data_IF_082376914724
#
_entry.id   IF_082376914724
#
_cell.length_a   1.000
_cell.length_b   1.000
_cell.length_c   1.000
_cell.angle_alpha   90.00
_cell.angle_beta   90.00
_cell.angle_gamma   90.00
#
_symmetry.space_group_name_H-M   'P 1'
#
loop_
_entity.id
_entity.type
_entity.pdbx_description
1 polymer ?
#
# COMPACT_ATOMS: atom_id res chain seq x y z
N UNK A 1 44.88 -7.93 -6.30
CA UNK A 1 43.82 -7.59 -6.72
C UNK A 1 43.54 -6.34 -7.42
N UNK A 2 44.00 -6.83 -8.46
CA UNK A 2 44.18 -5.65 -9.62
C UNK A 2 42.24 -5.28 -9.52
N UNK A 3 41.57 -6.00 -9.43
CA UNK A 3 40.32 -5.96 -9.56
C UNK A 3 39.78 -4.76 -8.86
N UNK A 4 40.37 -5.13 -7.42
CA UNK A 4 39.61 -4.24 -6.35
C UNK A 4 40.40 -2.43 -6.76
N UNK A 5 40.96 -2.39 -7.64
CA UNK A 5 41.42 -1.42 -7.69
C UNK A 5 40.27 0.06 -8.16
N UNK A 6 39.25 -0.76 -9.35
CA UNK A 6 38.13 -0.07 -9.62
C UNK A 6 37.03 -0.29 -8.57
N UNK A 7 36.39 0.70 -7.98
CA UNK A 7 34.98 0.12 -7.86
C UNK A 7 34.07 0.47 -8.73
N UNK A 8 33.10 -0.23 -8.43
CA UNK A 8 31.91 -0.57 -9.64
C UNK A 8 30.88 0.39 -8.90
N UNK A 9 30.98 1.48 -9.10
CA UNK A 9 30.12 2.64 -8.71
C UNK A 9 28.79 2.53 -9.12
N UNK A 10 28.36 1.85 -10.33
CA UNK A 10 27.13 1.29 -10.37
C UNK A 10 26.40 0.32 -10.12
N UNK A 11 27.16 -0.86 -9.23
CA UNK A 11 26.66 -1.55 -8.18
C UNK A 11 26.52 -1.17 -7.35
N UNK A 12 27.03 -0.35 -7.02
CA UNK A 12 27.25 0.16 -5.52
C UNK A 12 25.92 1.03 -5.23
N UNK A 13 25.21 1.67 -6.35
CA UNK A 13 24.13 2.61 -6.51
C UNK A 13 22.85 1.76 -6.44
N UNK A 14 23.09 1.02 -7.37
CA UNK A 14 22.06 -0.35 -7.08
C UNK A 14 21.55 -0.79 -6.06
N UNK A 15 23.06 -1.60 -5.18
CA UNK A 15 22.86 -2.06 -4.17
C UNK A 15 22.03 -1.26 -3.32
N UNK A 16 22.79 0.03 -2.52
CA UNK A 16 21.76 1.01 -1.94
C UNK A 16 20.74 0.93 -2.46
N UNK A 17 20.40 1.58 -3.10
CA UNK A 17 19.26 1.84 -3.87
C UNK A 17 18.16 0.98 -3.34
N UNK A 18 18.59 -0.05 -3.37
CA UNK A 18 17.35 -1.42 -3.05
C UNK A 18 17.51 -1.56 -1.89
N UNK A 19 18.50 -1.34 -1.05
CA UNK A 19 18.69 -1.15 0.91
C UNK A 19 17.77 -0.16 0.98
N UNK A 20 18.03 0.93 0.67
CA UNK A 20 17.08 1.83 1.10
C UNK A 20 15.73 1.61 0.74
N UNK A 21 15.31 1.52 -0.36
CA UNK A 21 13.78 0.96 -0.83
C UNK A 21 13.00 0.05 0.29
N UNK A 22 14.21 -1.00 0.40
CA UNK A 22 13.65 -1.86 1.11
C UNK A 22 13.35 -1.41 2.75
N UNK A 23 14.38 -0.84 3.47
CA UNK A 23 14.25 -0.12 4.28
C UNK A 23 13.07 0.55 4.93
N UNK A 24 12.89 1.30 3.55
CA UNK A 24 11.75 2.47 3.45
C UNK A 24 10.14 1.24 3.55
N UNK A 25 9.92 0.32 2.67
CA UNK A 25 9.18 -0.46 2.92
C UNK A 25 8.71 -1.14 4.21
N UNK A 26 9.95 -1.34 4.87
CA UNK A 26 9.64 -2.10 6.09
C UNK A 26 9.37 -0.96 7.31
N UNK A 27 9.54 0.43 6.85
CA UNK A 27 9.50 1.47 7.99
C UNK A 27 7.28 1.43 7.46
N UNK A 28 7.10 1.66 6.08
CA UNK A 28 5.99 2.15 5.82
C UNK A 28 5.30 0.83 6.23
N UNK A 29 5.79 -0.53 6.43
CA UNK A 29 4.76 -1.39 6.37
C UNK A 29 4.07 -1.41 8.09
N UNK A 30 4.93 -0.67 9.23
CA UNK A 30 4.82 -0.42 10.47
C UNK A 30 3.73 0.65 10.96
N UNK A 31 4.05 1.95 10.31
CA UNK A 31 3.27 2.36 10.11
C UNK A 31 1.62 2.20 9.39
N UNK A 32 1.52 1.66 8.39
CA UNK A 32 0.53 0.65 7.75
C UNK A 32 -0.56 0.03 9.50
N UNK A 33 0.04 -0.57 9.84
CA UNK A 33 0.01 -1.65 11.51
C UNK A 33 -0.91 -0.29 12.26
N UNK A 34 -0.76 1.06 12.19
CA UNK A 34 -1.31 1.26 13.75
C UNK A 34 -2.38 2.08 12.54
N UNK A 35 -2.87 2.03 11.41
CA UNK A 35 -3.87 2.63 10.34
C UNK A 35 -5.02 1.63 10.54
N UNK A 36 -3.96 0.13 10.31
CA UNK A 36 -5.45 -0.68 9.81
C UNK A 36 -5.60 -1.69 11.17
N UNK A 37 -5.04 -1.82 12.21
CA UNK A 37 -5.27 -2.24 13.27
C UNK A 37 -6.24 -2.18 14.53
N UNK A 38 -6.20 -1.44 14.45
CA UNK A 38 -7.17 -1.40 15.60
C UNK A 38 -7.82 0.10 16.29
N UNK A 39 -7.62 0.59 15.54
CA UNK A 39 -7.95 1.95 16.09
C UNK A 39 -9.08 2.08 15.92
N UNK A 40 -9.55 1.45 15.68
CA UNK A 40 -10.70 1.81 14.82
C UNK A 40 -12.63 2.07 15.49
N UNK A 41 -13.00 2.62 15.02
CA UNK A 41 -13.76 3.58 16.41
C UNK A 41 -14.64 2.31 16.67
N UNK A 42 -15.29 2.46 17.91
CA UNK A 42 -16.26 1.82 18.68
C UNK A 42 -17.27 1.00 18.09
N UNK A 43 -17.71 1.96 16.73
CA UNK A 43 -19.14 1.43 16.21
C UNK A 43 -19.10 1.86 14.67
N UNK A 44 -19.70 0.95 14.06
CA UNK A 44 -19.60 0.95 12.64
C UNK A 44 -21.14 0.77 12.13
N UNK A 45 -22.10 1.84 12.06
CA UNK A 45 -22.96 1.32 11.66
C UNK A 45 -23.38 0.88 9.71
N UNK A 46 -24.13 -0.29 9.50
CA UNK A 46 -24.45 0.25 7.75
C UNK A 46 -25.06 0.24 7.31
N UNK A 47 -25.23 0.87 6.09
CA UNK A 47 -26.53 1.51 5.86
C UNK A 47 -27.78 1.03 5.88
N UNK A 48 -27.48 -0.57 6.10
CA UNK A 48 -29.38 -0.82 6.59
C UNK A 48 -29.29 -1.02 7.70
N UNK A 49 -28.68 0.14 8.46
CA UNK A 49 -28.99 0.39 9.85
C UNK A 49 -28.45 -0.63 11.27
N UNK A 50 -27.99 -1.69 10.78
CA UNK A 50 -27.29 -2.78 11.53
C UNK A 50 -25.84 -2.77 11.95
N UNK A 51 -25.68 -2.55 13.49
CA UNK A 51 -23.88 -2.51 14.04
C UNK A 51 -23.59 -3.88 12.98
N UNK A 52 -22.33 -3.42 12.51
CA UNK A 52 -21.28 -4.03 11.61
C UNK A 52 -20.17 -4.93 12.94
N UNK A 53 -19.95 -6.38 12.46
CA UNK A 53 -19.18 -6.77 13.32
C UNK A 53 -17.97 -6.78 13.20
N UNK A 54 -16.87 -7.12 13.84
CA UNK A 54 -15.07 -7.18 13.55
C UNK A 54 -14.97 -9.14 13.21
N UNK A 55 -14.43 -9.05 11.95
CA UNK A 55 -14.21 -10.17 11.15
C UNK A 55 -13.01 -10.56 11.60
N UNK A 56 -11.90 -9.64 12.39
CA UNK A 56 -10.41 -9.78 12.43
C UNK A 56 -9.71 -9.04 11.28
N UNK A 57 -8.43 -9.38 11.41
CA UNK A 57 -7.34 -8.61 10.58
C UNK A 57 -7.21 -9.62 9.36
N UNK A 58 -7.41 -9.17 8.35
CA UNK A 58 -7.26 -9.89 6.84
C UNK A 58 -5.88 -9.01 6.10
N UNK A 59 -5.10 -9.75 5.39
CA UNK A 59 -3.89 -8.84 4.71
C UNK A 59 -4.23 -8.61 3.10
N UNK A 60 -3.77 -7.60 2.87
CA UNK A 60 -3.82 -7.27 1.57
C UNK A 60 -2.78 -6.76 0.90
N UNK A 61 -2.08 -7.54 -0.22
CA UNK A 61 -0.74 -6.91 -0.87
C UNK A 61 -0.93 -5.65 -1.36
N UNK A 62 -0.37 -4.71 -0.93
CA UNK A 62 -0.49 -3.40 -1.99
C UNK A 62 0.86 -2.99 -2.37
N UNK A 63 0.47 -2.19 -2.89
CA UNK A 63 1.59 -1.20 -4.31
C UNK A 63 2.14 -0.18 -4.08
N UNK A 64 3.19 -0.07 -3.83
CA UNK A 64 3.87 1.59 -3.38
C UNK A 64 5.21 1.82 -4.07
N UNK A 65 5.14 3.15 -4.22
CA UNK A 65 6.46 3.74 -5.01
C UNK A 65 8.19 2.93 -4.19
N UNK A 66 7.86 2.22 -2.78
CA UNK A 66 9.03 1.97 -2.50
C UNK A 66 8.62 0.30 -2.31
N UNK A 67 7.86 -0.28 -3.44
CA UNK A 67 7.55 -1.77 -3.36
C UNK A 67 6.59 -2.24 -3.08
N UNK A 68 6.04 -3.69 -3.04
CA UNK A 68 5.31 -4.64 -3.05
C UNK A 68 4.95 -4.64 -1.20
N UNK A 69 4.18 -4.52 -0.75
CA UNK A 69 3.87 -4.40 1.00
C UNK A 69 2.83 -5.44 0.88
N UNK A 70 2.71 -6.03 2.84
CA UNK A 70 1.53 -6.44 3.05
C UNK A 70 0.88 -5.80 4.25
N UNK A 71 -0.57 -5.25 4.06
CA UNK A 71 -0.74 -4.26 4.55
C UNK A 71 -2.17 -5.32 5.34
N UNK A 72 -2.33 -5.26 6.84
CA UNK A 72 -3.12 -5.83 7.56
C UNK A 72 -4.35 -4.60 7.99
N UNK A 73 -5.19 -5.10 7.93
CA UNK A 73 -6.14 -4.03 8.54
C UNK A 73 -7.60 -4.87 9.12
N UNK A 74 -8.44 -4.63 9.79
CA UNK A 74 -9.59 -4.84 9.78
C UNK A 74 -10.86 -5.09 9.47
N UNK A 75 -11.13 -6.25 9.31
CA UNK A 75 -12.57 -6.35 8.39
C UNK A 75 -13.72 -6.63 9.23
N UNK A 76 -15.09 -5.71 8.84
CA UNK A 76 -16.27 -5.16 9.62
C UNK A 76 -17.42 -5.85 8.15
N UNK A 77 -17.82 -7.06 8.98
CA UNK A 77 -19.45 -7.20 8.09
C UNK A 77 -20.57 -7.28 8.74
N UNK A 78 -21.74 -7.34 7.94
CA UNK A 78 -22.91 -6.75 8.65
C UNK A 78 -23.79 -7.97 8.49
N UNK A 79 -23.90 -8.15 9.81
CA UNK A 79 -24.78 -10.15 9.61
C UNK A 79 -26.02 -9.95 9.31
N UNK A 80 -26.67 -8.61 8.95
CA UNK A 80 -27.79 -8.53 8.45
C UNK A 80 -27.64 -8.77 6.64
N UNK A 81 -27.39 -7.68 6.06
CA UNK A 81 -26.73 -7.57 4.61
C UNK A 81 -26.21 -7.88 4.33
N UNK A 82 -25.00 -8.44 5.11
CA UNK A 82 -23.48 -9.21 4.22
C UNK A 82 -22.26 -8.35 3.74
N UNK A 83 -22.91 -6.62 3.90
CA UNK A 83 -21.96 -5.85 3.34
C UNK A 83 -20.45 -5.98 4.16
N UNK A 84 -19.65 -5.50 3.45
CA UNK A 84 -17.98 -5.56 4.26
C UNK A 84 -17.20 -4.47 4.11
N UNK A 85 -16.52 -3.72 5.12
CA UNK A 85 -16.13 -2.69 5.09
C UNK A 85 -15.01 -2.86 5.75
N UNK A 86 -13.93 -2.04 5.17
CA UNK A 86 -12.35 -2.11 5.29
C UNK A 86 -12.05 -0.23 5.74
N UNK A 87 -12.29 -0.26 7.19
CA UNK A 87 -12.10 1.29 7.84
C UNK A 87 -10.95 1.62 7.23
N UNK A 88 -9.49 1.09 7.35
CA UNK A 88 -8.11 1.14 6.82
C UNK A 88 -7.65 1.56 5.58
N UNK A 89 -8.49 0.56 4.70
CA UNK A 89 -9.06 1.11 3.12
C UNK A 89 -9.35 2.49 2.67
N UNK A 90 -10.05 2.65 3.52
CA UNK A 90 -10.84 3.59 3.49
C UNK A 90 -10.06 5.32 3.93
N UNK A 91 -9.01 4.84 5.08
CA UNK A 91 -8.38 6.00 5.28
C UNK A 91 -7.67 6.25 4.50
N UNK A 92 -7.16 5.29 3.71
CA UNK A 92 -5.94 5.72 3.09
C UNK A 92 -5.68 5.28 1.52
N UNK A 93 -7.55 5.63 1.01
CA UNK A 93 -8.13 5.52 -0.18
C UNK A 93 -7.54 4.74 -1.15
N UNK A 94 -7.76 3.17 -0.63
CA UNK A 94 -7.40 1.84 -1.58
C UNK A 94 -8.40 1.32 -1.43
N UNK A 95 -9.83 1.73 -1.51
CA UNK A 95 -10.89 0.76 -1.36
C UNK A 95 -10.63 -0.29 -2.90
N UNK A 96 -10.82 0.00 -4.06
CA UNK A 96 -11.07 -0.79 -4.96
C UNK A 96 -9.31 -0.88 -5.74
N UNK A 97 -8.55 -0.50 -5.43
CA UNK A 97 -7.38 -0.76 -5.61
C UNK A 97 -6.14 -1.19 -4.53
N UNK A 98 -5.42 -1.53 -5.16
CA UNK A 98 -3.65 -2.04 -4.16
C UNK A 98 -2.64 -0.93 -4.71
N UNK A 99 -2.98 -0.05 -5.31
CA UNK A 99 -2.21 0.87 -5.79
C UNK A 99 -1.90 2.17 -4.45
N UNK A 100 -0.68 2.21 -4.11
CA UNK A 100 -1.36 3.30 -3.11
C UNK A 100 -1.26 4.90 -3.69
N UNK A 101 -1.44 5.90 -3.24
CA UNK A 101 -1.85 7.31 -3.99
C UNK A 101 -0.52 7.68 -4.55
N UNK A 102 0.61 7.80 -4.23
CA UNK A 102 2.10 8.24 -4.46
C UNK A 102 2.27 7.29 -5.95
N UNK A 103 2.18 5.87 -5.84
CA UNK A 103 2.09 5.35 -7.16
C UNK A 103 1.14 5.51 -8.09
N UNK A 104 -0.11 5.80 -7.85
CA UNK A 104 -0.98 5.97 -8.61
C UNK A 104 -0.41 7.46 -9.58
N UNK A 105 -0.27 7.92 -8.45
CA UNK A 105 0.56 9.35 -9.11
C UNK A 105 1.62 9.17 -10.74
N UNK A 106 2.66 8.50 -9.54
CA UNK A 106 3.59 7.91 -10.41
C UNK A 106 3.13 7.48 -12.06
N UNK A 107 2.50 6.63 -11.65
CA UNK A 107 1.71 5.98 -13.20
C UNK A 107 1.39 6.42 -13.94
N UNK A 108 0.05 7.53 -13.37
CA UNK A 108 -0.69 8.39 -14.56
C UNK A 108 0.09 9.42 -15.13
N UNK A 109 1.71 9.85 -14.70
CA UNK A 109 2.60 10.98 -15.06
C UNK A 109 3.29 9.86 -16.07
N UNK A 110 3.56 9.04 -16.08
CA UNK A 110 4.22 8.19 -17.14
C UNK A 110 3.42 7.72 -17.95
N UNK A 111 1.89 7.56 -17.70
CA UNK A 111 1.05 7.19 -18.87
C UNK A 111 0.99 8.48 -19.75
N UNK A 112 0.83 9.58 -18.84
CA UNK A 112 0.33 10.53 -20.07
C UNK A 112 1.95 11.12 -20.97
N UNK A 113 2.81 10.87 -20.31
CA UNK A 113 4.03 11.20 -21.00
C UNK A 113 4.25 9.79 -22.04
N UNK A 114 4.28 8.80 -22.06
CA UNK A 114 4.33 8.05 -23.08
C UNK A 114 3.19 7.70 -24.07
N UNK A 115 1.58 8.52 -23.13
CA UNK A 115 0.26 8.66 -24.18
C UNK A 115 1.06 9.85 -25.14
N UNK A 116 1.36 10.55 -25.11
CA UNK A 116 1.94 12.06 -25.81
C UNK A 116 2.65 11.56 -27.12
N UNK A 117 4.08 10.81 -26.80
CA UNK A 117 4.85 10.64 -27.03
C UNK A 117 4.21 9.64 -28.51
N UNK A 118 3.73 8.67 -27.98
CA UNK A 118 2.95 7.62 -28.83
C UNK A 118 1.57 8.60 -29.81
N UNK A 119 1.67 9.61 -29.53
CA UNK A 119 0.26 10.14 -30.50
C UNK A 119 1.35 10.79 -31.81
N UNK A 120 2.29 10.87 -31.56
CA UNK A 120 2.83 11.13 -32.96
C UNK A 120 2.82 10.33 -34.05
#
# INVERSE_FOLDING_TARGET
MAASKHADLEAWETALRAAVLSAGAKVLEQMLQGVGSGREPQAIVCECGTRMESQGLKEKEVLTILGSLTYRRSMFQCPTCQSTRYPGDEELDIIETTRFPGLRRMMARAGSRSTFKEGR
#
